data_IF_446569947795
#
_entry.id   IF_446569947795
#
_cell.length_a   1.000
_cell.length_b   1.000
_cell.length_c   1.000
_cell.angle_alpha   90.00
_cell.angle_beta   90.00
_cell.angle_gamma   90.00
#
_symmetry.space_group_name_H-M   'P 1'
#
loop_
_entity.id
_entity.type
_entity.pdbx_description
1 polymer ?
#
# COMPACT_ATOMS: atom_id res chain seq x y z
N UNK A 1 77.20 -41.57 30.07
CA UNK A 1 76.72 -42.28 30.20
C UNK A 1 76.74 -42.10 32.17
N UNK A 2 75.43 -41.26 32.80
CA UNK A 2 74.26 -41.92 32.48
C UNK A 2 73.26 -40.96 32.89
N UNK A 3 72.14 -41.23 32.37
CA UNK A 3 71.29 -40.60 32.41
C UNK A 3 70.46 -39.87 33.70
N UNK A 4 69.63 -38.51 33.62
CA UNK A 4 69.15 -37.91 34.60
C UNK A 4 68.01 -38.07 34.27
N UNK A 5 67.26 -38.75 35.54
CA UNK A 5 65.55 -38.85 35.70
C UNK A 5 65.33 -37.01 36.38
N UNK A 6 64.24 -36.51 35.41
CA UNK A 6 63.64 -35.32 36.23
C UNK A 6 62.30 -36.17 36.75
N UNK A 7 61.88 -35.71 37.83
CA UNK A 7 60.74 -36.22 38.50
C UNK A 7 59.64 -35.87 37.60
N UNK A 8 58.64 -36.48 38.15
CA UNK A 8 57.24 -35.94 37.85
C UNK A 8 56.24 -35.31 38.26
N UNK A 9 55.66 -33.89 37.88
CA UNK A 9 54.76 -32.96 38.49
C UNK A 9 53.67 -33.78 38.70
N UNK A 10 52.86 -33.52 40.05
CA UNK A 10 51.61 -34.30 40.00
C UNK A 10 50.50 -33.51 39.50
N UNK A 11 49.34 -33.80 38.96
CA UNK A 11 48.18 -32.98 38.23
C UNK A 11 48.03 -31.92 39.09
N UNK A 12 47.63 -30.99 38.41
CA UNK A 12 46.33 -29.88 39.61
C UNK A 12 45.20 -30.18 39.39
N UNK A 13 44.72 -29.74 41.05
CA UNK A 13 42.88 -30.64 41.18
C UNK A 13 42.07 -29.58 40.43
N UNK A 14 41.38 -29.46 39.31
CA UNK A 14 40.52 -28.59 38.51
C UNK A 14 39.21 -28.56 39.35
N UNK A 15 39.43 -27.45 39.97
CA UNK A 15 38.30 -26.87 40.40
C UNK A 15 36.84 -26.83 39.52
N UNK A 16 35.71 -27.43 40.14
CA UNK A 16 34.27 -27.33 38.80
C UNK A 16 34.16 -26.22 38.31
N UNK A 17 34.15 -26.03 37.25
CA UNK A 17 33.58 -24.83 36.83
C UNK A 17 32.11 -25.32 36.66
N UNK A 18 30.92 -24.05 37.63
CA UNK A 18 30.13 -23.76 37.29
C UNK A 18 29.41 -23.86 36.10
N UNK A 19 27.98 -24.61 35.56
CA UNK A 19 27.95 -24.46 34.21
C UNK A 19 27.39 -22.95 33.73
N UNK A 20 28.36 -21.97 32.71
CA UNK A 20 28.13 -20.99 32.25
C UNK A 20 26.77 -20.56 31.83
N UNK A 21 25.55 -21.37 31.67
CA UNK A 21 24.51 -21.41 31.23
C UNK A 21 23.28 -20.59 32.87
N UNK A 22 23.77 -21.24 33.80
CA UNK A 22 22.94 -21.41 34.68
C UNK A 22 23.61 -19.55 35.18
N UNK A 23 24.46 -19.11 35.08
CA UNK A 23 24.71 -17.66 35.55
C UNK A 23 24.21 -16.55 34.55
N UNK A 24 23.64 -16.91 33.79
CA UNK A 24 23.30 -16.36 32.55
C UNK A 24 21.80 -15.91 32.76
N UNK A 25 21.00 -17.30 33.03
CA UNK A 25 19.45 -17.72 33.60
C UNK A 25 19.39 -16.56 35.12
N UNK A 26 20.04 -16.90 35.85
CA UNK A 26 19.77 -15.82 36.81
C UNK A 26 20.49 -14.24 36.75
N UNK A 27 21.04 -13.83 35.58
CA UNK A 27 21.30 -12.48 35.18
C UNK A 27 20.31 -12.13 34.27
N UNK A 28 19.21 -12.44 33.69
CA UNK A 28 18.35 -12.34 32.82
C UNK A 28 16.81 -12.05 33.61
N UNK A 29 16.89 -13.02 34.73
CA UNK A 29 16.21 -13.03 35.61
C UNK A 29 16.17 -12.17 36.35
N UNK A 30 17.22 -11.64 37.21
CA UNK A 30 17.44 -10.18 38.16
C UNK A 30 17.30 -9.01 37.39
N UNK A 31 17.46 -9.02 35.87
CA UNK A 31 16.75 -7.66 35.43
C UNK A 31 15.77 -7.04 35.02
N UNK A 32 14.61 -8.54 35.19
CA UNK A 32 13.80 -8.32 35.00
C UNK A 32 12.64 -7.00 36.17
N UNK A 33 13.04 -5.69 35.96
CA UNK A 33 12.46 -5.15 36.42
C UNK A 33 11.16 -4.12 35.08
N UNK A 34 11.84 -4.78 34.22
CA UNK A 34 10.05 -5.15 32.62
C UNK A 34 9.03 -6.08 33.19
N UNK A 35 8.15 -6.18 34.07
CA UNK A 35 7.30 -6.76 34.33
C UNK A 35 6.57 -7.47 32.48
N UNK A 36 6.86 -8.93 31.93
CA UNK A 36 6.74 -8.82 30.49
C UNK A 36 5.72 -8.90 30.48
N UNK A 37 4.59 -9.43 31.10
CA UNK A 37 2.84 -9.20 30.52
C UNK A 37 2.68 -7.85 30.77
N UNK A 38 3.23 -6.46 31.10
CA UNK A 38 2.88 -5.25 31.23
C UNK A 38 3.56 -4.65 29.57
N UNK A 39 4.84 -5.39 29.27
CA UNK A 39 5.17 -5.03 28.04
C UNK A 39 4.71 -5.40 26.89
N UNK A 40 4.00 -6.63 26.80
CA UNK A 40 3.59 -7.67 26.12
C UNK A 40 2.01 -6.71 25.49
N UNK A 41 0.99 -6.70 26.78
CA UNK A 41 -0.19 -6.07 26.87
C UNK A 41 0.16 -4.76 25.75
N UNK A 42 1.69 -3.58 26.59
CA UNK A 42 1.50 -2.65 25.86
C UNK A 42 2.39 -2.57 23.97
N UNK A 43 2.68 -3.95 23.94
CA UNK A 43 3.20 -3.89 22.77
C UNK A 43 1.59 -4.35 21.53
N UNK A 44 1.02 -5.32 22.15
CA UNK A 44 -0.41 -5.68 21.36
C UNK A 44 -1.42 -4.83 21.29
N UNK A 45 -1.18 -3.21 22.34
CA UNK A 45 -2.29 -2.24 22.50
C UNK A 45 -0.84 -1.14 20.70
N UNK A 46 0.20 -1.39 21.05
CA UNK A 46 0.86 -0.43 20.19
C UNK A 46 0.56 -1.61 18.48
N UNK A 47 0.61 -2.64 18.88
CA UNK A 47 0.30 -3.25 17.33
C UNK A 47 -1.00 -3.25 16.79
N UNK A 48 -1.86 -3.07 17.73
CA UNK A 48 -3.66 -2.77 17.56
C UNK A 48 -3.93 -1.52 17.01
N UNK A 49 -3.21 -0.33 17.33
CA UNK A 49 -3.19 0.82 16.61
C UNK A 49 -2.14 1.23 15.78
N UNK A 50 -1.74 0.40 14.98
CA UNK A 50 -0.64 0.31 13.92
C UNK A 50 -1.67 0.04 12.70
N UNK A 51 -3.13 0.37 12.71
CA UNK A 51 -3.41 -0.65 11.74
C UNK A 51 -3.02 0.76 10.52
N UNK A 52 -2.40 0.13 9.26
CA UNK A 52 -2.11 1.02 8.55
C UNK A 52 -3.66 0.99 7.74
N UNK A 53 -3.87 2.28 6.97
CA UNK A 53 -5.18 2.14 6.66
C UNK A 53 -5.06 2.03 5.02
N UNK A 54 -5.31 1.25 3.68
CA UNK A 54 -4.75 1.21 2.64
C UNK A 54 -5.84 1.39 2.15
N UNK A 55 -5.82 2.44 1.08
CA UNK A 55 -7.06 2.65 0.27
C UNK A 55 -6.90 2.27 -1.56
N UNK A 56 -7.11 1.47 -1.74
CA UNK A 56 -6.67 1.06 -3.46
C UNK A 56 -7.78 1.65 -4.65
N UNK A 57 -7.42 3.18 -5.08
CA UNK A 57 -8.13 3.75 -6.25
C UNK A 57 -8.36 3.07 -7.30
N UNK A 58 -9.46 2.47 -8.10
CA UNK A 58 -9.30 2.24 -9.63
C UNK A 58 -10.22 3.21 -10.64
N UNK A 59 -9.05 3.66 -11.54
CA UNK A 59 -10.25 4.73 -12.11
C UNK A 59 -9.95 4.77 -13.50
N UNK A 60 -11.67 4.92 -14.00
CA UNK A 60 -11.72 4.45 -15.65
C UNK A 60 -12.10 3.17 -15.98
N UNK A 61 -12.27 2.18 -17.10
CA UNK A 61 -12.28 0.69 -17.54
C UNK A 61 -11.46 -0.17 -17.14
N UNK A 62 -10.45 0.18 -17.18
CA UNK A 62 -9.02 -0.12 -16.99
C UNK A 62 -8.70 -0.56 -15.35
N UNK A 63 -8.98 0.57 -14.63
CA UNK A 63 -9.10 0.66 -13.18
C UNK A 63 -9.74 -0.45 -12.18
N UNK A 64 -11.17 -0.11 -12.68
CA UNK A 64 -12.38 -0.89 -12.58
C UNK A 64 -12.40 -2.25 -12.48
N UNK A 65 -11.49 -2.86 -13.64
CA UNK A 65 -11.54 -3.85 -14.00
C UNK A 65 -9.88 -4.80 -13.20
N UNK A 66 -9.46 -4.03 -12.69
CA UNK A 66 -8.02 -4.18 -11.84
C UNK A 66 -8.25 -4.47 -10.31
N UNK A 67 -9.38 -3.47 -10.16
CA UNK A 67 -10.25 -3.63 -8.80
C UNK A 67 -10.95 -4.90 -8.55
N UNK A 68 -12.26 -4.98 -9.45
CA UNK A 68 -12.57 -6.02 -9.73
C UNK A 68 -12.53 -7.83 -9.14
N UNK A 69 -11.02 -7.58 -9.96
CA UNK A 69 -9.72 -8.49 -10.10
C UNK A 69 -9.30 -9.01 -8.93
N UNK A 70 -9.00 -8.06 -7.83
CA UNK A 70 -8.14 -7.60 -6.86
C UNK A 70 -9.30 -8.47 -6.07
N UNK A 71 -11.03 -7.88 -5.93
CA UNK A 71 -11.00 -8.07 -5.08
C UNK A 71 -11.97 -9.20 -5.22
N UNK A 72 -12.14 -10.14 -6.67
CA UNK A 72 -12.34 -11.93 -6.52
C UNK A 72 -11.36 -12.57 -5.85
N UNK A 73 -10.09 -12.02 -6.44
CA UNK A 73 -8.62 -12.68 -5.28
C UNK A 73 -8.45 -12.74 -3.68
N UNK A 74 -9.53 -12.06 -3.23
CA UNK A 74 -9.94 -12.03 -1.52
C UNK A 74 -9.03 -11.46 -0.92
N UNK A 75 -8.45 -10.07 -1.39
CA UNK A 75 -7.22 -9.00 -0.37
C UNK A 75 -7.75 -8.72 0.76
N UNK A 76 -7.58 -9.08 1.61
CA UNK A 76 -8.34 -8.62 2.63
C UNK A 76 -7.45 -7.21 3.66
N UNK A 77 -7.80 -6.71 4.10
CA UNK A 77 -7.09 -5.39 4.74
C UNK A 77 -7.13 -3.89 4.06
N UNK A 78 -8.03 -3.75 3.18
CA UNK A 78 -7.77 -3.00 1.96
C UNK A 78 -9.00 -2.29 1.98
N UNK A 79 -9.56 -1.03 1.86
CA UNK A 79 -10.59 -0.28 0.99
C UNK A 79 -10.45 -0.54 -0.57
N UNK A 80 -11.36 -0.57 -0.82
CA UNK A 80 -11.23 -0.81 -2.68
C UNK A 80 -12.28 0.27 -2.79
N UNK A 81 -12.13 1.09 -3.79
CA UNK A 81 -12.92 2.48 -4.53
C UNK A 81 -12.79 2.56 -6.16
N UNK A 82 -13.72 2.07 -6.82
CA UNK A 82 -13.86 2.30 -8.16
C UNK A 82 -14.81 3.12 -8.33
N UNK A 83 -14.04 4.47 -9.27
CA UNK A 83 -14.46 5.76 -10.04
C UNK A 83 -14.23 5.43 -11.90
N UNK A 84 -15.57 6.00 -11.90
CA UNK A 84 -15.98 6.24 -13.52
C UNK A 84 -16.59 7.64 -13.85
N UNK A 85 -16.28 7.70 -15.28
CA UNK A 85 -16.98 8.64 -15.63
C UNK A 85 -18.23 8.24 -16.41
N UNK A 86 -18.22 7.10 -16.70
CA UNK A 86 -19.04 5.73 -17.68
C UNK A 86 -20.06 5.13 -16.35
N UNK A 87 -21.18 5.32 -16.30
CA UNK A 87 -22.21 4.96 -14.75
C UNK A 87 -22.76 3.43 -15.68
N UNK A 88 -22.59 3.11 -17.09
CA UNK A 88 -23.09 1.87 -16.72
C UNK A 88 -21.62 1.10 -17.14
N UNK A 89 -20.80 1.12 -17.50
CA UNK A 89 -19.37 0.46 -16.89
C UNK A 89 -19.11 0.41 -15.69
N UNK A 90 -19.50 1.43 -14.17
CA UNK A 90 -19.58 1.56 -13.10
C UNK A 90 -20.53 0.65 -12.30
N UNK A 91 -21.43 0.59 -12.96
CA UNK A 91 -22.65 -0.29 -12.39
C UNK A 91 -22.10 -1.84 -12.29
N UNK A 92 -21.50 -1.85 -13.96
CA UNK A 92 -21.22 -3.39 -13.74
C UNK A 92 -19.98 -3.84 -13.40
N UNK A 93 -19.77 -3.30 -12.36
CA UNK A 93 -18.11 -3.85 -11.57
C UNK A 93 -18.34 -4.06 -10.21
N UNK A 94 -18.31 -4.74 -9.89
CA UNK A 94 -18.03 -5.60 -8.78
C UNK A 94 -16.83 -5.93 -7.62
N UNK A 95 -17.36 -4.35 -7.09
CA UNK A 95 -16.45 -4.22 -5.95
C UNK A 95 -17.03 -3.24 -4.95
N UNK A 96 -16.97 -3.09 -3.39
CA UNK A 96 -17.39 -2.80 -2.78
C UNK A 96 -18.10 -1.16 -2.93
N UNK A 97 -17.28 -0.11 -3.23
CA UNK A 97 -17.14 0.99 -3.18
C UNK A 97 -17.25 1.93 -4.65
N UNK A 98 -18.21 2.02 -5.27
CA UNK A 98 -18.24 2.80 -6.26
C UNK A 98 -18.88 4.39 -6.90
N UNK A 99 -17.75 5.08 -6.80
CA UNK A 99 -18.10 6.76 -7.22
C UNK A 99 -18.54 6.74 -8.84
N UNK A 100 -19.43 7.58 -8.88
CA UNK A 100 -19.87 8.17 -10.20
C UNK A 100 -19.20 9.57 -10.65
N UNK A 101 -18.15 9.97 -10.91
CA UNK A 101 -17.27 11.42 -11.02
C UNK A 101 -17.75 12.19 -12.37
N UNK A 102 -18.28 13.44 -12.57
CA UNK A 102 -18.14 14.28 -13.02
C UNK A 102 -19.66 13.90 -13.85
N UNK A 103 -20.50 14.08 -12.77
CA UNK A 103 -21.90 13.57 -13.17
C UNK A 103 -22.63 14.77 -13.87
N UNK A 104 -22.11 16.23 -13.57
CA UNK A 104 -22.16 17.39 -14.81
C UNK A 104 -22.07 17.65 -15.68
N UNK A 105 -20.70 16.87 -15.86
CA UNK A 105 -19.90 17.20 -17.35
C UNK A 105 -19.72 16.21 -18.20
N UNK A 106 -20.02 14.89 -17.66
CA UNK A 106 -20.18 13.58 -18.82
C UNK A 106 -21.40 13.39 -18.45
N UNK A 107 -22.34 13.84 -17.68
CA UNK A 107 -23.47 12.90 -17.37
C UNK A 107 -23.97 11.23 -17.70
N UNK A 108 -22.71 10.94 -17.05
CA UNK A 108 -22.16 9.00 -17.07
C UNK A 108 -21.97 8.79 -18.47
N UNK A 109 -21.59 9.58 -19.20
CA UNK A 109 -21.60 8.81 -21.01
C UNK A 109 -20.06 8.49 -20.94
N UNK A 110 -19.52 8.44 -20.06
CA UNK A 110 -17.92 8.64 -19.85
C UNK A 110 -17.23 9.61 -20.53
N UNK A 111 -15.71 9.53 -20.41
CA UNK A 111 -14.96 10.99 -21.17
C UNK A 111 -14.20 10.23 -22.67
N UNK A 112 -14.50 9.05 -23.16
CA UNK A 112 -14.09 8.97 -24.02
C UNK A 112 -12.08 8.81 -24.30
N UNK A 113 -12.17 9.19 -25.31
CA UNK A 113 -10.51 9.51 -25.41
C UNK A 113 -9.87 10.99 -24.95
N UNK A 114 -10.83 11.55 -24.27
CA UNK A 114 -10.68 12.82 -23.58
C UNK A 114 -9.80 13.58 -22.46
N UNK A 115 -9.09 13.55 -21.57
CA UNK A 115 -8.37 13.42 -20.79
C UNK A 115 -8.83 14.45 -20.15
N UNK A 116 -8.87 16.12 -20.58
CA UNK A 116 -9.49 17.01 -20.14
C UNK A 116 -10.99 17.37 -19.11
N UNK A 117 -11.70 15.50 -19.85
CA UNK A 117 -12.65 15.86 -19.57
C UNK A 117 -12.70 14.45 -18.35
N UNK A 118 -11.97 13.68 -18.37
CA UNK A 118 -11.46 12.99 -16.70
C UNK A 118 -11.29 14.11 -15.70
N UNK A 119 -10.48 14.63 -16.03
CA UNK A 119 -9.73 15.82 -15.00
C UNK A 119 -10.74 16.91 -14.50
N UNK A 120 -11.51 17.23 -15.58
CA UNK A 120 -12.64 17.98 -14.67
C UNK A 120 -13.75 17.40 -14.07
N UNK A 121 -13.80 15.84 -14.38
CA UNK A 121 -14.88 15.16 -13.54
C UNK A 121 -14.03 14.23 -12.11
N UNK A 122 -12.84 15.01 -12.07
CA UNK A 122 -12.36 14.44 -10.92
C UNK A 122 -12.10 15.96 -9.89
N UNK A 123 -11.91 17.10 -10.63
CA UNK A 123 -12.38 18.18 -9.86
C UNK A 123 -13.65 18.33 -9.65
N UNK A 124 -14.66 18.26 -10.18
CA UNK A 124 -16.12 17.81 -9.83
C UNK A 124 -16.48 17.54 -8.82
N UNK A 125 -15.78 16.27 -8.85
CA UNK A 125 -16.22 15.48 -7.41
C UNK A 125 -14.72 15.92 -6.16
N UNK A 126 -13.93 16.86 -5.97
CA UNK A 126 -13.17 17.21 -5.64
C UNK A 126 -13.30 16.80 -3.53
N UNK A 127 -14.83 17.00 -3.18
CA UNK A 127 -14.96 17.09 -1.70
C UNK A 127 -15.32 15.54 -1.31
N UNK A 128 -16.01 14.73 -2.27
CA UNK A 128 -16.12 13.52 -2.16
C UNK A 128 -14.85 12.73 -2.10
N UNK A 129 -13.98 12.93 -2.83
CA UNK A 129 -12.79 12.58 -3.25
C UNK A 129 -11.80 12.91 -1.70
N UNK A 130 -11.61 13.84 -1.64
CA UNK A 130 -10.90 14.60 -0.17
C UNK A 130 -11.55 13.47 1.16
N UNK A 131 -12.71 13.56 0.93
CA UNK A 131 -13.12 12.35 1.94
C UNK A 131 -13.15 11.25 2.03
N UNK A 132 -13.06 10.64 0.65
CA UNK A 132 -12.57 9.23 0.67
C UNK A 132 -11.11 9.04 0.80
N UNK A 133 -10.22 9.98 1.13
CA UNK A 133 -8.67 9.71 0.75
C UNK A 133 -8.09 10.28 2.39
N UNK A 134 -9.14 10.52 3.45
CA UNK A 134 -9.29 11.29 4.77
C UNK A 134 -8.24 10.27 5.70
N UNK A 135 -8.93 9.23 6.04
CA UNK A 135 -8.40 7.77 6.66
C UNK A 135 -7.35 6.72 6.34
N UNK A 136 -6.87 7.57 5.05
CA UNK A 136 -6.14 6.42 4.55
C UNK A 136 -4.85 6.63 4.68
N UNK A 137 -3.46 5.96 5.07
CA UNK A 137 -2.50 6.25 5.11
C UNK A 137 -1.46 5.91 4.01
N UNK A 138 -2.11 4.91 3.09
CA UNK A 138 -1.46 4.74 2.07
C UNK A 138 -2.57 4.49 1.15
N UNK A 139 -2.18 5.27 -0.38
CA UNK A 139 -3.26 5.37 -1.67
C UNK A 139 -2.88 4.79 -2.79
N UNK A 140 -2.65 3.38 -3.01
CA UNK A 140 -2.85 2.80 -4.57
C UNK A 140 -3.81 3.31 -5.50
N UNK A 141 -3.16 3.87 -6.36
CA UNK A 141 -4.24 4.36 -7.58
C UNK A 141 -3.86 3.77 -9.04
N UNK A 142 -4.83 3.21 -9.30
CA UNK A 142 -4.52 2.06 -10.29
C UNK A 142 -5.73 2.67 -11.65
N UNK A 143 -5.16 2.50 -12.70
CA UNK A 143 -5.74 3.04 -14.28
C UNK A 143 -5.03 2.89 -15.22
N UNK A 144 -6.03 3.10 -16.52
CA UNK A 144 -5.40 2.55 -17.68
C UNK A 144 -4.67 3.84 -18.78
N UNK A 145 -3.70 4.29 -19.11
CA UNK A 145 -3.52 5.57 -19.51
C UNK A 145 -3.57 5.39 -20.91
N UNK A 146 -4.04 6.73 -21.52
CA UNK A 146 -4.42 6.87 -23.24
C UNK A 146 -6.05 6.82 -23.15
N UNK A 147 -6.84 6.56 -22.37
CA UNK A 147 -8.22 7.11 -22.41
C UNK A 147 -8.29 8.61 -21.84
N UNK A 148 -9.65 8.78 -21.50
CA UNK A 148 -10.00 9.73 -21.00
C UNK A 148 -10.09 10.18 -19.20
N UNK A 149 -10.62 9.05 -18.86
CA UNK A 149 -11.00 9.27 -17.71
C UNK A 149 -9.92 8.74 -16.65
N UNK A 150 -9.21 7.70 -17.25
CA UNK A 150 -7.71 7.35 -16.08
C UNK A 150 -6.84 8.45 -16.42
N UNK A 151 -6.46 8.76 -17.61
CA UNK A 151 -5.55 9.58 -17.91
C UNK A 151 -5.47 10.83 -17.50
N UNK A 152 -6.85 11.57 -17.08
CA UNK A 152 -7.43 12.98 -16.88
C UNK A 152 -7.26 12.82 -15.36
N UNK A 153 -8.24 11.68 -14.52
CA UNK A 153 -8.48 12.05 -13.46
C UNK A 153 -7.31 11.06 -11.79
N UNK A 154 -6.71 10.49 -12.62
CA UNK A 154 -5.46 9.71 -11.77
C UNK A 154 -4.66 10.92 -11.18
N UNK A 155 -4.20 11.86 -12.12
CA UNK A 155 -3.48 12.98 -11.49
C UNK A 155 -3.93 14.00 -10.42
N UNK A 156 -5.40 13.90 -10.70
CA UNK A 156 -5.83 14.77 -9.61
C UNK A 156 -6.09 14.30 -8.12
N UNK A 157 -6.43 12.76 -8.56
CA UNK A 157 -6.83 11.85 -7.56
C UNK A 157 -5.47 12.34 -6.62
N UNK A 158 -4.59 11.61 -7.23
CA UNK A 158 -2.85 11.85 -6.71
C UNK A 158 -2.74 12.91 -5.64
N UNK A 159 -3.01 14.20 -6.17
CA UNK A 159 -2.44 15.45 -5.49
C UNK A 159 -3.49 15.39 -4.08
N UNK A 160 -5.11 15.11 -4.74
CA UNK A 160 -5.86 14.93 -3.38
C UNK A 160 -5.64 13.99 -2.11
N UNK A 161 -4.97 12.80 -2.73
CA UNK A 161 -4.29 12.31 -1.66
C UNK A 161 -3.17 12.69 -0.99
N UNK A 162 -2.22 13.56 -1.65
CA UNK A 162 -1.21 14.14 -1.26
C UNK A 162 -1.78 15.33 -0.05
N UNK A 163 -2.48 16.02 -0.63
CA UNK A 163 -3.45 16.97 0.21
C UNK A 163 -3.46 16.36 2.02
N UNK A 164 -4.03 15.14 1.75
CA UNK A 164 -4.21 14.44 3.22
C UNK A 164 -3.00 13.44 3.74
N UNK A 165 -2.59 13.93 3.22
CA UNK A 165 -1.04 13.09 3.74
C UNK A 165 -0.70 11.83 3.37
N UNK A 166 -1.05 11.13 2.65
CA UNK A 166 -1.16 9.66 2.11
C UNK A 166 -0.13 9.73 1.63
N UNK A 167 0.56 8.24 1.98
CA UNK A 167 1.71 7.72 0.71
C UNK A 167 0.98 7.67 -0.36
N UNK A 168 0.98 8.55 -1.81
CA UNK A 168 0.49 7.79 -2.90
C UNK A 168 1.70 7.19 -3.60
N UNK A 169 0.81 6.13 -3.99
CA UNK A 169 1.39 5.20 -5.14
C UNK A 169 0.56 5.04 -6.30
N UNK A 170 0.59 5.11 -7.43
CA UNK A 170 0.76 5.36 -8.95
C UNK A 170 1.01 3.89 -10.05
N UNK A 171 0.30 2.79 -10.08
CA UNK A 171 0.31 1.81 -10.88
C UNK A 171 -0.71 1.97 -12.13
N UNK A 172 -0.15 2.31 -13.38
CA UNK A 172 -0.70 2.29 -14.40
C UNK A 172 -0.20 1.31 -15.68
N UNK A 173 -1.10 1.20 -16.39
CA UNK A 173 -1.22 0.57 -17.60
C UNK A 173 -1.05 1.49 -19.08
N UNK A 174 0.12 1.23 -19.79
CA UNK A 174 0.02 1.65 -21.40
C UNK A 174 -0.26 1.25 -22.27
N UNK A 175 -1.17 1.73 -23.07
CA UNK A 175 -1.62 1.48 -24.13
C UNK A 175 -0.15 0.91 -25.26
N UNK A 176 -0.65 -0.47 -26.10
CA UNK A 176 0.03 -0.81 -26.58
C UNK A 176 0.15 -0.03 -28.06
N UNK A 177 1.19 -0.47 -28.92
CA UNK A 177 1.72 -0.15 -30.04
C UNK A 177 0.56 0.10 -31.40
N UNK A 178 -0.23 -1.25 -31.45
CA UNK A 178 -1.05 -0.96 -32.09
C UNK A 178 -2.67 0.02 -31.34
N UNK A 179 -2.63 0.06 -30.31
CA UNK A 179 -3.68 1.37 -30.52
C UNK A 179 -4.32 2.69 -31.09
N UNK A 180 -3.03 3.44 -31.45
CA UNK A 180 -2.72 4.59 -31.74
C UNK A 180 -2.22 5.39 -31.47
N UNK A 181 -1.41 6.51 -32.01
CA UNK A 181 -0.97 7.83 -31.73
C UNK A 181 -1.51 8.25 -30.75
N UNK A 182 -2.69 9.00 -31.09
CA UNK A 182 -3.28 9.74 -29.91
C UNK A 182 -3.65 8.89 -28.37
N UNK A 183 -3.71 7.45 -28.55
CA UNK A 183 -3.69 6.98 -27.00
C UNK A 183 -2.49 7.22 -26.38
N UNK A 184 -0.93 6.60 -27.47
CA UNK A 184 -0.01 7.01 -26.75
C UNK A 184 0.15 8.20 -26.39
N UNK A 185 -0.11 9.18 -26.99
CA UNK A 185 0.58 10.50 -26.71
C UNK A 185 -0.31 11.45 -25.31
N UNK A 186 -1.91 10.71 -25.25
CA UNK A 186 -2.32 11.04 -24.27
C UNK A 186 -1.88 10.47 -22.78
N UNK A 187 -1.22 9.17 -23.19
CA UNK A 187 -0.59 8.24 -22.11
C UNK A 187 0.69 9.24 -21.37
N UNK A 188 1.79 9.36 -22.17
CA UNK A 188 2.49 9.57 -22.16
C UNK A 188 2.55 11.29 -21.08
N UNK A 189 1.80 12.54 -21.66
CA UNK A 189 1.21 12.95 -21.14
C UNK A 189 0.23 12.83 -19.51
N UNK A 190 -0.33 11.76 -19.42
CA UNK A 190 -1.03 11.21 -18.49
C UNK A 190 0.36 11.06 -17.18
N UNK A 191 1.03 10.46 -17.63
CA UNK A 191 2.38 9.70 -16.97
C UNK A 191 3.33 10.78 -16.67
N UNK A 192 3.80 11.99 -17.12
CA UNK A 192 4.17 12.98 -17.12
C UNK A 192 3.30 14.14 -15.81
N UNK A 193 2.37 13.51 -15.61
CA UNK A 193 1.58 14.90 -14.67
C UNK A 193 1.34 13.53 -13.38
N UNK A 194 1.76 12.18 -12.91
CA UNK A 194 1.39 11.65 -11.56
C UNK A 194 2.35 11.73 -11.42
#
# INVERSE_FOLDING_TARGET
MPEDESPAEAPAEEEPQEPATEVKQERLEANNGFSGEANERELQELVANLNTNILIIGAGGAGNNTLERLYREGIDGVEMLALNTDAQHLLAARVPHRMLIGKQLTKGLGAGAEPHLGEGAAEEARDDLLNACHEADIVFLTGGLGGGTGTGALPVIARFAKEKQALTIAIVTLPFSNEGARRAKNAQQGLERL
#
